data_IF_905230969790
#
_entry.id   IF_905230969790
#
_cell.length_a   1.000
_cell.length_b   1.000
_cell.length_c   1.000
_cell.angle_alpha   90.00
_cell.angle_beta   90.00
_cell.angle_gamma   90.00
#
_symmetry.space_group_name_H-M   'P 1'
#
loop_
_entity.id
_entity.type
_entity.pdbx_description
1 polymer ?
#
# COMPACT_ATOMS: atom_id res chain seq x y z
N UNK A 1 11.06 -25.95 -39.90
CA UNK A 1 11.05 -25.60 -38.25
C UNK A 1 10.20 -24.45 -38.22
N UNK A 2 8.63 -23.90 -37.56
CA UNK A 2 8.27 -23.14 -37.16
C UNK A 2 8.94 -22.46 -35.98
N UNK A 3 8.60 -20.76 -36.19
CA UNK A 3 9.78 -20.24 -35.59
C UNK A 3 8.30 -19.75 -34.84
N UNK A 4 8.39 -20.17 -33.14
CA UNK A 4 7.70 -19.95 -32.20
C UNK A 4 8.21 -18.57 -31.75
N UNK A 5 7.26 -17.53 -32.14
CA UNK A 5 6.73 -16.28 -31.85
C UNK A 5 6.51 -16.63 -30.53
N UNK A 6 7.46 -16.69 -29.65
CA UNK A 6 7.03 -16.05 -28.28
C UNK A 6 6.44 -14.78 -27.94
N UNK A 7 5.22 -15.20 -27.42
CA UNK A 7 4.34 -13.82 -27.79
C UNK A 7 5.20 -13.92 -25.85
N UNK A 8 5.98 -12.90 -26.18
CA UNK A 8 6.25 -11.66 -24.75
C UNK A 8 5.22 -11.65 -23.94
N UNK A 9 4.65 -12.27 -23.47
CA UNK A 9 3.45 -11.54 -22.00
C UNK A 9 3.70 -10.81 -21.99
N UNK A 10 3.06 -9.71 -22.18
CA UNK A 10 3.22 -8.24 -21.54
C UNK A 10 2.47 -8.46 -20.18
N UNK A 11 3.81 -7.65 -19.40
CA UNK A 11 3.08 -7.97 -17.88
C UNK A 11 2.15 -7.08 -17.81
N UNK A 12 0.51 -7.49 -17.79
CA UNK A 12 -0.68 -7.44 -18.35
C UNK A 12 -0.86 -5.77 -17.48
N UNK A 13 -1.23 -4.72 -18.20
CA UNK A 13 -1.78 -3.38 -18.33
C UNK A 13 -2.31 -3.38 -16.62
N UNK A 14 -3.59 -4.49 -16.45
CA UNK A 14 -4.48 -4.36 -15.28
C UNK A 14 -3.77 -4.33 -13.76
N UNK A 15 -2.78 -4.86 -13.59
CA UNK A 15 -1.82 -4.68 -12.32
C UNK A 15 -1.22 -3.26 -12.31
N UNK A 16 -0.74 -2.81 -13.32
CA UNK A 16 -0.02 -1.52 -13.06
C UNK A 16 -1.22 -0.85 -13.01
N UNK A 17 -2.47 -0.34 -13.63
CA UNK A 17 -3.71 0.31 -12.93
C UNK A 17 -4.31 0.16 -11.39
N UNK A 18 -3.90 -1.46 -11.07
CA UNK A 18 -4.29 -1.89 -9.91
C UNK A 18 -3.57 -1.23 -8.86
N UNK A 19 -2.17 -1.13 -9.31
CA UNK A 19 -0.98 0.16 -8.12
C UNK A 19 -1.17 1.41 -8.41
N UNK A 20 -1.51 2.46 -9.14
CA UNK A 20 -1.42 3.14 -9.50
C UNK A 20 -3.10 3.55 -9.07
N UNK A 21 -4.22 2.81 -8.98
CA UNK A 21 -5.29 3.26 -7.83
C UNK A 21 -5.31 3.05 -6.60
N UNK A 22 -4.47 2.51 -6.48
CA UNK A 22 -4.00 2.03 -4.32
C UNK A 22 -2.72 3.23 -3.81
N UNK A 23 -1.94 4.23 -5.34
CA UNK A 23 -1.38 5.31 -5.00
C UNK A 23 -2.50 6.66 -4.30
N UNK A 24 -3.57 6.27 -5.33
CA UNK A 24 -4.86 7.59 -5.11
C UNK A 24 -5.63 6.62 -4.14
N UNK A 25 -6.35 6.23 -3.79
CA UNK A 25 -6.85 5.81 -2.68
C UNK A 25 -5.89 5.85 -0.93
N UNK A 26 -4.66 5.78 -1.66
CA UNK A 26 -3.54 6.03 -0.38
C UNK A 26 -3.58 7.26 0.42
N UNK A 27 -3.40 8.36 -0.92
CA UNK A 27 -3.22 9.87 -0.83
C UNK A 27 -4.68 10.50 -0.31
N UNK A 28 -5.89 9.78 -0.51
CA UNK A 28 -7.09 10.16 -0.42
C UNK A 28 -7.34 9.80 1.01
N UNK A 29 -7.06 8.22 1.80
CA UNK A 29 -7.20 8.21 2.62
C UNK A 29 -5.80 9.15 3.73
N UNK A 30 -4.89 9.45 3.68
CA UNK A 30 -4.15 10.44 4.57
C UNK A 30 -4.65 12.01 4.63
N UNK A 31 -5.46 12.05 3.17
CA UNK A 31 -5.46 13.23 3.22
C UNK A 31 -7.23 13.39 4.14
N UNK A 32 -7.93 12.23 3.57
CA UNK A 32 -9.13 12.06 4.80
C UNK A 32 -8.21 12.11 6.46
N UNK A 33 -7.81 11.33 6.60
CA UNK A 33 -7.28 11.65 7.82
C UNK A 33 -7.12 12.65 8.68
N UNK A 34 -5.89 13.69 7.31
CA UNK A 34 -5.66 14.84 8.27
C UNK A 34 -6.72 15.84 8.23
N UNK A 35 -7.71 15.79 7.33
CA UNK A 35 -9.13 16.96 7.70
C UNK A 35 -9.63 16.02 9.06
N UNK A 36 -10.06 15.19 9.04
CA UNK A 36 -10.26 14.43 10.27
C UNK A 36 -9.68 14.62 11.50
N UNK A 37 -8.78 14.58 11.38
CA UNK A 37 -7.74 15.24 12.60
C UNK A 37 -8.07 16.17 13.25
N UNK A 38 -7.95 17.39 12.07
CA UNK A 38 -8.04 18.84 12.19
C UNK A 38 -9.53 19.01 12.85
N UNK A 39 -9.91 18.47 12.35
CA UNK A 39 -11.94 18.58 13.08
C UNK A 39 -12.11 18.01 14.21
N UNK A 40 -11.05 16.93 14.55
CA UNK A 40 -11.42 16.53 15.99
C UNK A 40 -10.77 17.15 17.07
N UNK A 41 -9.19 17.52 16.57
CA UNK A 41 -8.30 17.57 17.38
C UNK A 41 -8.43 18.95 18.79
N UNK A 42 -9.68 19.98 18.41
CA UNK A 42 -9.60 21.01 18.69
C UNK A 42 -11.15 20.76 20.05
N UNK A 43 -11.49 19.36 20.20
CA UNK A 43 -12.92 18.97 21.50
C UNK A 43 -12.05 19.48 22.64
N UNK A 44 -12.48 19.89 23.34
CA UNK A 44 -11.87 20.05 25.16
C UNK A 44 -12.62 18.55 25.71
N UNK A 45 -11.81 17.81 25.62
CA UNK A 45 -12.74 16.31 26.06
C UNK A 45 -11.44 15.54 25.96
N UNK A 46 -10.65 15.02 25.61
CA UNK A 46 -9.64 13.94 25.47
C UNK A 46 -10.35 12.71 24.79
N UNK A 47 -11.23 12.73 24.81
CA UNK A 47 -11.33 11.12 23.25
C UNK A 47 -11.23 11.17 22.00
N UNK A 48 -9.98 10.80 21.76
CA UNK A 48 -9.81 10.33 20.70
C UNK A 48 -10.25 9.56 19.94
N UNK A 49 -12.18 9.30 19.90
CA UNK A 49 -12.44 9.08 19.30
C UNK A 49 -12.89 9.02 17.63
N UNK A 50 -12.02 9.16 16.97
CA UNK A 50 -12.40 8.95 15.53
C UNK A 50 -14.14 8.21 15.76
N UNK A 51 -14.99 9.09 14.92
CA UNK A 51 -16.11 8.57 15.30
C UNK A 51 -16.32 7.48 14.22
N UNK A 52 -17.28 6.94 14.64
CA UNK A 52 -17.84 5.41 14.13
C UNK A 52 -17.36 5.07 12.79
N UNK A 53 -17.81 6.17 12.02
CA UNK A 53 -18.27 6.45 10.48
C UNK A 53 -16.71 6.24 9.66
N UNK A 54 -16.07 7.55 10.62
CA UNK A 54 -14.57 7.84 10.08
C UNK A 54 -13.44 6.27 10.30
N UNK A 55 -13.72 5.70 11.53
CA UNK A 55 -12.94 4.44 11.53
C UNK A 55 -13.17 3.36 10.50
N UNK A 56 -14.47 3.77 9.96
CA UNK A 56 -15.02 2.17 9.34
C UNK A 56 -14.39 2.52 7.51
N UNK A 57 -14.16 4.28 7.34
CA UNK A 57 -13.81 4.47 5.81
C UNK A 57 -12.17 3.90 6.21
N UNK A 58 -11.45 4.29 6.94
CA UNK A 58 -10.15 4.24 7.40
C UNK A 58 -9.26 2.08 7.35
N UNK A 59 -10.34 2.20 7.65
CA UNK A 59 -10.39 0.24 7.51
C UNK A 59 -10.65 -0.12 6.40
N UNK A 60 -12.08 0.47 5.71
CA UNK A 60 -12.05 0.07 4.65
C UNK A 60 -11.03 0.26 3.55
N UNK A 61 -10.02 1.57 3.66
CA UNK A 61 -9.10 1.90 2.64
C UNK A 61 -8.10 1.14 2.64
N UNK A 62 -7.76 0.48 4.29
CA UNK A 62 -6.33 -0.31 4.41
C UNK A 62 -6.93 -1.31 4.12
N UNK A 63 -8.07 -1.73 4.22
CA UNK A 63 -8.25 -3.50 3.14
C UNK A 63 -8.60 -3.53 1.83
N UNK A 64 -8.77 -2.46 1.26
CA UNK A 64 -8.26 -2.13 -0.26
C UNK A 64 -7.26 -2.21 -0.57
N UNK A 65 -6.46 -1.96 0.65
CA UNK A 65 -4.98 -1.51 0.58
C UNK A 65 -4.17 -2.97 0.49
N UNK A 66 -4.82 -4.20 1.10
CA UNK A 66 -4.17 -5.70 1.10
C UNK A 66 -4.13 -6.00 -0.34
N UNK A 67 -5.08 -5.60 -1.22
CA UNK A 67 -5.11 -5.91 -2.84
C UNK A 67 -3.95 -5.63 -3.20
N UNK A 68 -3.06 -4.63 -2.65
CA UNK A 68 -1.40 -4.56 -3.35
C UNK A 68 -0.67 -5.44 -3.65
N UNK A 69 -0.66 -6.60 -2.70
CA UNK A 69 0.27 -7.42 -1.84
C UNK A 69 -0.06 -8.21 -3.02
N UNK A 70 -0.92 -9.04 -3.59
CA UNK A 70 -1.01 -10.02 -4.56
C UNK A 70 -0.96 -9.56 -5.90
N UNK A 71 -0.99 -8.44 -6.28
CA UNK A 71 -0.66 -7.39 -7.38
C UNK A 71 0.63 -7.34 -7.62
N UNK A 72 1.87 -6.52 -6.53
CA UNK A 72 2.83 -6.37 -6.41
C UNK A 72 3.48 -8.57 -6.93
N UNK A 73 3.30 -9.00 -6.18
CA UNK A 73 3.71 -10.22 -5.84
C UNK A 73 3.98 -11.00 -7.40
N UNK A 74 2.11 -11.05 -8.09
CA UNK A 74 2.29 -11.56 -9.40
C UNK A 74 3.43 -11.00 -10.45
N UNK A 75 3.36 -9.16 -10.42
CA UNK A 75 3.77 -8.37 -11.82
C UNK A 75 5.33 -8.73 -11.01
N UNK A 76 5.93 -8.87 -9.80
CA UNK A 76 7.43 -9.28 -9.82
C UNK A 76 7.69 -10.57 -9.79
N UNK A 77 7.05 -11.25 -9.76
CA UNK A 77 7.07 -13.06 -10.39
C UNK A 77 7.75 -12.98 -11.93
N UNK A 78 6.49 -12.10 -12.74
CA UNK A 78 6.47 -12.54 -13.94
C UNK A 78 7.85 -11.44 -14.21
N UNK A 79 8.18 -10.38 -13.82
CA UNK A 79 9.56 -9.53 -14.30
C UNK A 79 10.64 -10.54 -13.52
N UNK A 80 10.70 -11.05 -12.77
CA UNK A 80 11.76 -11.95 -12.61
C UNK A 80 12.29 -13.09 -13.37
N UNK A 81 10.85 -13.70 -14.03
CA UNK A 81 11.57 -14.73 -15.06
C UNK A 81 11.54 -14.46 -16.22
N UNK A 82 10.83 -12.68 -16.74
CA UNK A 82 11.55 -12.11 -17.99
C UNK A 82 12.81 -11.48 -17.99
N UNK A 83 13.79 -11.35 -19.34
CA UNK A 83 14.38 -10.54 -19.59
C UNK A 83 15.29 -9.25 -18.99
N UNK A 84 14.12 -9.03 -18.24
CA UNK A 84 14.91 -7.60 -17.78
C UNK A 84 15.80 -7.70 -16.78
N UNK A 85 16.79 -6.65 -16.78
CA UNK A 85 17.83 -5.98 -15.73
C UNK A 85 17.03 -5.95 -14.73
N UNK A 86 16.12 -5.64 -14.30
CA UNK A 86 15.46 -5.42 -13.14
C UNK A 86 14.97 -6.64 -12.43
N UNK A 87 15.24 -7.59 -11.11
CA UNK A 87 14.86 -8.47 -10.71
C UNK A 87 14.60 -7.86 -9.36
N UNK A 88 12.66 -7.41 -9.48
CA UNK A 88 12.22 -6.95 -8.10
C UNK A 88 12.19 -8.23 -7.01
N UNK A 89 12.65 -8.02 -5.52
CA UNK A 89 12.36 -8.62 -5.04
C UNK A 89 11.02 -8.68 -4.03
N UNK A 90 10.31 -9.73 -4.49
CA UNK A 90 8.62 -9.20 -4.14
C UNK A 90 8.67 -8.65 -2.61
N UNK A 91 9.35 -9.61 -1.56
CA UNK A 91 9.68 -9.38 -0.17
C UNK A 91 10.14 -8.49 0.59
N UNK A 92 10.74 -7.33 -0.15
CA UNK A 92 11.23 -5.91 0.09
C UNK A 92 9.75 -5.02 0.27
N UNK A 93 9.10 -5.48 -0.69
CA UNK A 93 7.78 -4.25 -0.94
C UNK A 93 6.50 -5.08 -0.34
N UNK A 94 6.80 -6.27 0.23
CA UNK A 94 5.22 -6.84 1.07
C UNK A 94 6.17 -6.60 2.21
N UNK A 95 7.13 -6.74 3.04
CA UNK A 95 7.86 -6.73 4.23
C UNK A 95 7.88 -5.24 4.08
N UNK A 96 8.10 -4.30 3.84
CA UNK A 96 8.08 -3.09 4.08
C UNK A 96 6.84 -2.30 4.42
N UNK A 97 5.68 -2.67 3.29
CA UNK A 97 4.25 -2.27 3.82
C UNK A 97 3.93 -2.76 5.38
N UNK A 98 4.11 -3.97 5.22
CA UNK A 98 3.38 -4.42 6.41
C UNK A 98 3.95 -4.64 7.36
N UNK A 99 5.18 -4.57 7.46
CA UNK A 99 6.34 -4.59 8.63
C UNK A 99 5.83 -2.96 9.54
N UNK A 100 5.91 -1.95 8.91
CA UNK A 100 5.75 -0.68 9.36
C UNK A 100 4.62 -0.52 10.42
N UNK A 101 3.40 -0.93 9.98
CA UNK A 101 2.00 -0.75 10.57
C UNK A 101 2.12 -2.02 11.60
N UNK A 102 2.67 -2.96 11.74
CA UNK A 102 2.60 -4.21 12.64
C UNK A 102 3.26 -3.82 13.94
N UNK A 103 4.83 -3.38 13.13
CA UNK A 103 5.64 -2.81 14.90
C UNK A 103 4.93 -1.60 15.31
N UNK A 104 4.49 -0.46 14.67
CA UNK A 104 3.55 0.36 15.42
C UNK A 104 2.31 -0.01 16.07
N UNK A 105 1.71 -1.10 15.91
CA UNK A 105 0.35 -1.39 16.77
C UNK A 105 1.25 -2.18 17.60
N UNK A 106 2.25 -3.32 17.66
CA UNK A 106 2.65 -3.92 18.97
C UNK A 106 3.59 -2.73 19.81
N UNK A 107 4.22 -1.90 19.27
CA UNK A 107 4.76 -0.61 19.97
C UNK A 107 3.85 0.30 20.84
N UNK A 108 2.40 0.41 20.31
CA UNK A 108 1.78 1.46 20.80
C UNK A 108 0.74 0.67 21.64
N UNK A 109 -0.01 -1.04 21.65
CA UNK A 109 -0.59 -1.93 22.47
C UNK A 109 0.44 -1.94 23.79
N UNK A 110 1.91 -1.86 23.48
CA UNK A 110 2.73 -2.54 24.40
C UNK A 110 2.91 -1.04 25.30
N UNK A 111 2.50 0.05 25.05
CA UNK A 111 2.64 1.56 26.03
C UNK A 111 0.95 1.63 26.33
N UNK A 112 0.11 0.71 26.17
CA UNK A 112 -1.28 0.71 26.95
C UNK A 112 -2.13 1.39 25.90
N UNK A 113 -2.14 2.20 24.37
CA UNK A 113 -2.74 2.81 23.62
C UNK A 113 -3.11 2.31 22.42
N UNK A 114 -3.99 0.80 22.98
CA UNK A 114 -4.59 -0.11 21.89
C UNK A 114 -5.50 0.50 20.90
N UNK A 115 -6.79 1.63 21.27
CA UNK A 115 -7.45 2.34 20.17
C UNK A 115 -6.50 3.11 19.62
N UNK A 116 -5.53 3.83 20.16
CA UNK A 116 -4.70 4.54 19.17
C UNK A 116 -3.68 3.95 18.50
N UNK A 117 -3.40 2.71 18.68
CA UNK A 117 -2.63 1.75 18.16
C UNK A 117 -3.04 1.34 16.90
N UNK A 118 -4.42 0.63 16.71
CA UNK A 118 -5.25 0.47 16.08
C UNK A 118 -5.07 1.65 14.78
N UNK A 119 -5.68 2.36 14.90
CA UNK A 119 -5.93 3.45 13.94
C UNK A 119 -4.36 3.95 13.51
N UNK A 120 -2.93 3.74 14.36
CA UNK A 120 -2.05 4.69 13.96
C UNK A 120 -1.38 3.10 12.74
N UNK A 121 -1.63 1.78 12.85
CA UNK A 121 -1.41 1.11 12.16
C UNK A 121 -2.03 1.02 10.48
N UNK A 122 -3.28 1.55 10.87
CA UNK A 122 -4.38 1.67 9.48
C UNK A 122 -3.83 2.83 8.70
N UNK A 123 -3.31 3.93 9.34
CA UNK A 123 -2.97 5.14 9.08
C UNK A 123 -1.03 4.78 8.07
N UNK A 124 -0.90 4.12 8.84
CA UNK A 124 1.08 3.44 8.60
C UNK A 124 0.97 2.76 7.54
N UNK A 125 -0.44 1.68 7.23
CA UNK A 125 -0.73 0.75 6.38
C UNK A 125 -0.65 1.44 4.97
N UNK A 126 -1.68 2.46 5.10
CA UNK A 126 -2.21 3.22 3.81
C UNK A 126 -0.72 3.91 3.35
N UNK A 127 -0.07 4.76 4.45
CA UNK A 127 1.11 5.63 3.51
C UNK A 127 1.78 4.28 3.44
N UNK A 128 2.61 3.39 3.82
CA UNK A 128 3.40 2.82 3.40
C UNK A 128 3.42 2.03 2.26
N UNK A 129 1.76 1.30 2.65
CA UNK A 129 1.30 0.63 0.93
C UNK A 129 1.54 2.07 -0.60
N UNK A 130 1.08 3.03 -0.10
CA UNK A 130 1.53 4.06 -1.00
C UNK A 130 2.55 4.82 -1.41
N UNK A 131 3.87 4.65 -0.13
CA UNK A 131 5.35 4.13 -0.24
C UNK A 131 5.35 3.54 -1.44
N UNK A 132 5.32 2.21 -1.30
CA UNK A 132 5.93 0.99 -1.73
C UNK A 132 5.17 0.57 -3.04
N UNK A 133 3.93 0.82 -3.37
CA UNK A 133 3.75 1.29 -4.65
C UNK A 133 4.05 2.05 -5.31
N UNK A 134 4.48 3.15 -5.16
CA UNK A 134 4.85 4.36 -5.57
C UNK A 134 6.57 4.07 -5.91
N UNK A 135 7.31 3.86 -5.23
CA UNK A 135 8.67 3.51 -5.25
C UNK A 135 8.64 1.97 -6.30
N UNK A 136 7.87 1.35 -6.69
CA UNK A 136 7.85 -0.24 -7.28
C UNK A 136 7.20 0.48 -8.53
N UNK A 137 6.40 1.09 -8.72
CA UNK A 137 6.28 1.71 -10.10
C UNK A 137 7.11 2.31 -10.60
N UNK A 138 7.71 3.45 -10.20
CA UNK A 138 9.35 4.16 -10.11
C UNK A 138 9.73 3.55 -11.12
N UNK A 139 10.37 1.78 -10.18
CA UNK A 139 11.63 0.99 -10.33
C UNK A 139 11.18 1.03 -11.91
N UNK A 140 9.58 0.02 -11.93
CA UNK A 140 9.36 -0.57 -13.27
C UNK A 140 9.48 0.25 -14.31
N UNK A 141 8.84 1.48 -13.99
CA UNK A 141 9.15 2.61 -14.75
C UNK A 141 10.27 3.14 -15.95
N UNK A 142 11.28 2.87 -14.85
CA UNK A 142 12.90 3.18 -15.20
C UNK A 142 13.37 1.92 -15.96
N UNK A 143 12.84 0.85 -15.22
CA UNK A 143 13.72 -0.36 -16.16
C UNK A 143 13.02 -0.95 -17.14
N UNK A 144 12.16 -1.23 -16.90
CA UNK A 144 10.99 -2.03 -17.90
C UNK A 144 10.17 -0.98 -18.73
N UNK A 145 9.90 0.22 -18.31
CA UNK A 145 9.15 0.98 -19.26
C UNK A 145 7.20 0.93 -18.84
N UNK A 146 6.72 1.97 -19.08
CA UNK A 146 5.23 2.00 -18.97
C UNK A 146 4.93 0.94 -19.76
N UNK A 147 3.36 0.30 -19.41
CA UNK A 147 2.70 -0.83 -20.25
C UNK A 147 2.36 -0.08 -22.09
#
# INVERSE_FOLDING_TARGET
>A
MSRQVRTTQRPSEKYWYTLAGYIALGVLGLIYFVIMYQQYSGMEGGSFGIGFTAGFVLIGISALGLGIYPALFKDSMDLRSSRSRWKPKWWFYIGGGFLTPLLGYLVTVQLGYESLGLLLAVVAHAFSATVTSSLYLYRRHKYVGIP
#
